data_IF_879687298579
#
_entry.id   IF_879687298579
#
_cell.length_a   1.000
_cell.length_b   1.000
_cell.length_c   1.000
_cell.angle_alpha   90.00
_cell.angle_beta   90.00
_cell.angle_gamma   90.00
#
_symmetry.space_group_name_H-M   'P 1'
#
loop_
_entity.id
_entity.type
_entity.pdbx_description
1 polymer ?
#
# COMPACT_ATOMS: atom_id res chain seq x y z
N UNK A 1 -8.60 23.87 4.01
CA UNK A 1 -7.55 23.75 3.00
C UNK A 1 -8.03 23.66 1.93
N UNK A 2 -8.05 24.81 0.97
CA UNK A 2 -8.41 24.31 -0.77
C UNK A 2 -7.85 23.50 -1.57
N UNK A 3 -8.56 22.90 -2.61
CA UNK A 3 -8.14 21.68 -3.52
C UNK A 3 -6.37 22.11 -3.67
N UNK A 4 -6.18 22.63 -3.55
CA UNK A 4 -5.04 22.99 -4.29
C UNK A 4 -3.72 23.31 -3.31
N UNK A 5 -3.84 23.18 -1.95
CA UNK A 5 -3.71 23.06 -0.72
C UNK A 5 -3.65 21.67 -0.11
N UNK A 6 -4.80 20.91 -0.67
CA UNK A 6 -4.62 19.38 -0.11
C UNK A 6 -3.75 18.58 -1.02
N UNK A 7 -3.65 19.07 -2.42
CA UNK A 7 -2.80 18.26 -3.75
C UNK A 7 -1.20 18.67 -2.71
N UNK A 8 -0.99 19.78 -2.73
CA UNK A 8 0.59 20.08 -1.97
C UNK A 8 0.77 19.24 -0.68
N UNK A 9 0.07 19.20 -0.04
CA UNK A 9 -0.06 18.57 1.25
C UNK A 9 0.71 17.05 1.07
N UNK A 10 -0.71 16.66 0.01
CA UNK A 10 0.06 14.85 -0.57
C UNK A 10 0.94 14.57 -0.87
N UNK A 11 1.62 15.58 -1.74
CA UNK A 11 2.60 15.16 -2.87
C UNK A 11 3.50 15.52 -1.44
N UNK A 12 3.91 16.67 -0.59
CA UNK A 12 4.44 16.75 0.44
C UNK A 12 4.29 15.28 0.96
N UNK A 13 3.64 14.91 1.46
CA UNK A 13 3.33 14.25 2.72
C UNK A 13 4.48 12.65 2.13
N UNK A 14 3.99 12.48 0.73
CA UNK A 14 4.67 11.41 -0.15
C UNK A 14 6.28 11.62 -0.26
N UNK A 15 6.19 13.02 -0.40
CA UNK A 15 7.67 13.05 -0.37
C UNK A 15 8.80 12.73 0.67
N UNK A 16 8.10 13.36 1.73
CA UNK A 16 9.07 12.97 2.98
C UNK A 16 9.30 11.52 2.93
N UNK A 17 8.33 10.86 2.49
CA UNK A 17 8.48 9.52 2.76
C UNK A 17 9.07 8.51 1.75
N UNK A 18 9.71 9.00 0.92
CA UNK A 18 10.51 8.55 -0.20
C UNK A 18 10.94 7.56 -0.18
N UNK A 19 11.94 7.55 0.63
CA UNK A 19 13.27 6.40 0.98
C UNK A 19 12.22 5.20 1.37
N UNK A 20 11.24 5.25 1.95
CA UNK A 20 10.35 4.26 2.34
C UNK A 20 9.99 3.21 1.56
N UNK A 21 9.03 4.16 0.26
CA UNK A 21 8.53 3.48 -1.01
C UNK A 21 9.81 2.81 -1.67
N UNK A 22 10.80 3.58 -2.02
CA UNK A 22 12.02 2.98 -2.43
C UNK A 22 12.64 1.87 -1.89
N UNK A 23 12.67 1.73 -0.56
CA UNK A 23 13.01 0.47 0.11
C UNK A 23 12.48 -0.68 -0.21
N UNK A 24 10.81 -0.02 -0.15
CA UNK A 24 9.83 -1.05 -0.07
C UNK A 24 9.91 -1.87 -1.97
N UNK A 25 10.10 -1.47 -2.68
CA UNK A 25 9.99 -1.74 -4.25
C UNK A 25 11.42 -2.26 -4.40
N UNK A 26 12.61 -2.08 -3.83
CA UNK A 26 13.79 -2.48 -4.08
C UNK A 26 13.87 -3.83 -3.10
N UNK A 27 13.12 -4.04 -1.81
CA UNK A 27 12.90 -5.23 -1.48
C UNK A 27 12.39 -6.53 -2.27
N UNK A 28 11.42 -6.25 -3.03
CA UNK A 28 10.51 -6.58 -3.69
C UNK A 28 11.63 -7.22 -4.70
N UNK A 29 11.91 -6.13 -5.48
CA UNK A 29 12.89 -6.40 -6.62
C UNK A 29 14.01 -7.47 -6.11
N UNK A 30 14.33 -7.19 -5.25
CA UNK A 30 15.74 -7.98 -4.85
C UNK A 30 15.28 -9.68 -4.77
N UNK A 31 13.64 -9.80 -4.21
CA UNK A 31 13.10 -10.79 -3.69
C UNK A 31 12.12 -11.50 -4.68
N UNK A 32 12.74 -11.73 -5.95
CA UNK A 32 11.28 -11.97 -7.07
C UNK A 32 10.80 -13.76 -7.00
N UNK A 33 9.52 -13.77 -6.71
CA UNK A 33 8.73 -15.02 -6.42
C UNK A 33 7.81 -14.78 -7.74
N UNK A 34 7.67 -16.42 -7.87
CA UNK A 34 6.99 -17.12 -9.44
C UNK A 34 5.65 -16.65 -8.78
N UNK A 35 4.94 -16.50 -10.03
CA UNK A 35 3.21 -17.21 -9.98
C UNK A 35 2.72 -17.82 -8.87
N UNK A 36 1.75 -17.08 -8.26
CA UNK A 36 0.84 -18.47 -6.92
C UNK A 36 1.96 -19.26 -5.88
N UNK A 37 3.32 -18.20 -5.50
CA UNK A 37 3.66 -18.79 -5.03
C UNK A 37 4.58 -17.33 -4.18
N UNK A 38 3.79 -16.09 -4.70
CA UNK A 38 4.64 -14.54 -3.98
C UNK A 38 4.16 -14.23 -2.45
N UNK A 39 4.68 -15.21 -1.18
CA UNK A 39 4.17 -15.27 0.01
C UNK A 39 5.07 -14.02 0.49
N UNK A 40 6.23 -13.97 0.31
CA UNK A 40 6.79 -13.04 0.76
C UNK A 40 6.56 -11.70 0.34
N UNK A 41 6.43 -11.38 -1.09
CA UNK A 41 6.04 -10.48 -1.88
C UNK A 41 5.10 -9.84 -0.97
N UNK A 42 3.65 -10.51 -1.20
CA UNK A 42 2.59 -10.06 -0.31
C UNK A 42 2.75 -10.03 1.26
N UNK A 43 3.39 -10.79 1.99
CA UNK A 43 3.49 -10.17 3.07
C UNK A 43 4.14 -9.05 3.60
N UNK A 44 5.34 -8.74 2.63
CA UNK A 44 6.15 -7.68 2.26
C UNK A 44 4.99 -6.19 2.37
N UNK A 45 4.53 -6.56 1.28
CA UNK A 45 3.40 -5.59 0.92
C UNK A 45 2.47 -5.26 1.80
N UNK A 46 1.77 -6.35 2.35
CA UNK A 46 0.61 -6.00 3.73
C UNK A 46 1.15 -5.46 5.17
N UNK A 47 2.58 -5.81 5.14
CA UNK A 47 2.73 -5.41 6.38
C UNK A 47 3.32 -3.90 6.28
N UNK A 48 3.45 -3.62 5.07
CA UNK A 48 3.65 -1.75 4.67
C UNK A 48 2.09 -1.06 4.71
N UNK A 49 1.32 -1.76 4.67
CA UNK A 49 0.20 -1.41 4.55
C UNK A 49 -0.16 -0.79 5.72
N UNK A 50 -0.15 -1.97 6.30
CA UNK A 50 -0.22 -2.12 8.06
C UNK A 50 -0.30 -1.14 8.54
N UNK A 51 1.67 -0.51 8.13
CA UNK A 51 2.33 0.14 8.97
C UNK A 51 1.68 1.87 8.31
N UNK A 52 1.07 1.70 7.91
CA UNK A 52 0.28 3.03 7.07
C UNK A 52 -1.11 3.54 7.93
N UNK A 53 -1.42 2.40 8.93
CA UNK A 53 -2.63 2.30 9.66
C UNK A 53 -4.27 1.51 8.86
N UNK A 54 -3.42 1.28 7.69
CA UNK A 54 -4.65 0.40 7.16
C UNK A 54 -5.18 -0.77 7.50
N UNK A 55 -6.81 -1.50 7.47
CA UNK A 55 -6.93 -2.58 8.03
C UNK A 55 -6.51 -3.31 6.33
N UNK A 56 -6.01 -4.35 6.79
CA UNK A 56 -5.41 -5.40 5.41
C UNK A 56 -5.90 -6.32 5.72
N UNK A 57 -6.49 -6.75 4.44
CA UNK A 57 -6.74 -8.43 4.71
C UNK A 57 -5.78 -9.10 3.98
N UNK A 58 -5.04 -10.05 4.66
CA UNK A 58 -4.40 -11.19 3.70
C UNK A 58 -5.29 -12.06 3.37
N UNK A 59 -4.39 -13.17 2.62
CA UNK A 59 -4.31 -14.79 2.26
C UNK A 59 -5.78 -14.87 1.41
N UNK A 60 -6.14 -13.57 0.71
CA UNK A 60 -6.82 -13.69 -0.26
C UNK A 60 -6.86 -14.62 -1.97
N UNK A 61 -7.09 -16.13 -2.10
CA UNK A 61 -7.06 -16.67 -3.40
C UNK A 61 -5.25 -16.96 -3.22
N UNK A 62 -4.96 -17.57 -1.86
CA UNK A 62 -3.56 -17.41 -1.23
C UNK A 62 -2.69 -16.80 -0.85
N UNK A 63 -2.23 -15.97 -2.28
CA UNK A 63 -0.99 -15.16 -2.09
C UNK A 63 -1.89 -13.80 -2.29
N UNK A 64 -2.99 -13.89 -2.35
CA UNK A 64 -3.82 -11.62 -2.32
C UNK A 64 -3.36 -11.31 -1.42
N UNK A 65 -3.55 -9.80 -1.04
CA UNK A 65 -3.80 -8.92 -0.03
C UNK A 65 -4.48 -7.68 -0.44
N UNK A 66 -5.51 -7.15 -0.07
CA UNK A 66 -6.41 -5.73 0.36
C UNK A 66 -6.36 -5.38 1.20
N UNK A 67 -6.29 -3.68 1.15
CA UNK A 67 -6.14 -2.88 2.37
C UNK A 67 -7.38 -1.79 2.06
N UNK A 68 -7.94 -1.20 2.57
CA UNK A 68 -9.24 -0.05 2.68
C UNK A 68 -8.56 0.96 3.30
N UNK A 69 -8.81 1.66 2.84
CA UNK A 69 -8.41 3.67 2.99
C UNK A 69 -10.42 3.73 3.33
N UNK A 70 -10.64 4.39 4.28
CA UNK A 70 -12.25 5.01 4.26
C UNK A 70 -13.13 3.93 3.94
N UNK A 71 -13.08 3.04 4.49
CA UNK A 71 -13.81 1.65 4.35
C UNK A 71 -15.33 2.39 4.67
N UNK A 72 -15.78 2.94 5.52
CA UNK A 72 -16.92 3.38 6.21
C UNK A 72 -17.72 4.46 5.50
N UNK A 73 -16.69 5.24 4.90
CA UNK A 73 -16.66 6.66 3.80
C UNK A 73 -18.29 6.30 3.08
N UNK A 74 -19.43 6.42 2.97
CA UNK A 74 -20.65 6.63 2.14
C UNK A 74 -19.77 7.32 0.54
N UNK A 75 -20.25 6.99 -0.59
CA UNK A 75 -19.61 7.50 -1.80
C UNK A 75 -19.27 6.33 -2.61
N UNK A 76 -18.81 6.79 -3.66
CA UNK A 76 -17.99 6.29 -4.84
C UNK A 76 -16.63 5.49 -4.19
N UNK A 77 -16.49 4.39 -4.61
CA UNK A 77 -15.34 3.53 -4.38
C UNK A 77 -14.25 3.25 -5.42
N UNK A 78 -13.03 3.97 -5.01
CA UNK A 78 -11.95 3.79 -6.04
C UNK A 78 -11.23 3.02 -6.00
N UNK A 79 -11.11 1.68 -6.57
CA UNK A 79 -10.36 0.36 -6.90
C UNK A 79 -8.80 0.56 -7.60
#
# INVERSE_FOLDING_TARGET
MNIEELKQKAIQTIDQRREVYLALGRKIYENPETGYREVKTTQTLADALEALGLETERDIAVTGCRARANAHKEGPKVV
#
